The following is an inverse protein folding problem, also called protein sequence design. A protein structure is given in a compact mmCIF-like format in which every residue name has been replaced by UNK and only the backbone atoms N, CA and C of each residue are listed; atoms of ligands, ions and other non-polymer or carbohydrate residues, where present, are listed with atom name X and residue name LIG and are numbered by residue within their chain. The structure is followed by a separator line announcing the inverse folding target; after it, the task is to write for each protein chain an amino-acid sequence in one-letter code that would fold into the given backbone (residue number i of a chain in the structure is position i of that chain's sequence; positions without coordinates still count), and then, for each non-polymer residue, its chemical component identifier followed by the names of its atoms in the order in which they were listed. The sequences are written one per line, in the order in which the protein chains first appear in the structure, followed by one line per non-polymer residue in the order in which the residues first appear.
data_IF_677219122260
#
_entry.id   IF_677219122260
#
_cell.length_a   1.000
_cell.length_b   1.000
_cell.length_c   1.000
_cell.angle_alpha   90.00
_cell.angle_beta   90.00
_cell.angle_gamma   90.00
#
_symmetry.space_group_name_H-M   'P 1'
#
loop_
_entity.id
_entity.type
_entity.pdbx_description
1 polymer ?
#
# COMPACT_ATOMS: atom_id res chain seq x y z
N UNK A 1 14.05 -10.83 -8.46
CA UNK A 1 13.58 -9.46 -9.30
C UNK A 1 14.46 -8.57 -9.31
N UNK A 2 14.52 -8.20 -10.81
CA UNK A 2 15.24 -6.56 -10.48
C UNK A 2 14.17 -5.68 -10.33
N UNK A 3 14.73 -4.37 -9.50
CA UNK A 3 14.36 -3.66 -9.53
C UNK A 3 14.39 -2.02 -10.96
N UNK A 4 13.34 -1.75 -11.64
CA UNK A 4 13.63 -0.62 -12.10
C UNK A 4 12.76 0.42 -12.15
N UNK A 5 14.06 1.54 -12.13
CA UNK A 5 13.70 3.00 -11.71
C UNK A 5 12.78 3.27 -10.39
N UNK A 6 13.27 2.61 -9.28
CA UNK A 6 11.97 2.96 -8.07
C UNK A 6 11.85 3.84 -7.27
N UNK A 7 12.70 5.50 -8.10
CA UNK A 7 12.41 6.36 -7.20
C UNK A 7 11.43 7.12 -7.10
N UNK A 8 10.44 6.91 -7.94
CA UNK A 8 9.05 7.37 -7.86
C UNK A 8 7.96 6.62 -6.89
N UNK A 9 8.02 4.86 -6.70
CA UNK A 9 7.32 4.29 -5.57
C UNK A 9 7.99 4.63 -4.48
N UNK A 10 9.61 4.70 -4.25
CA UNK A 10 10.08 5.29 -3.03
C UNK A 10 9.79 6.55 -2.70
N UNK A 11 9.88 7.60 -3.32
CA UNK A 11 8.98 8.74 -2.93
C UNK A 11 7.48 8.88 -2.19
N UNK A 12 6.46 8.13 -3.21
CA UNK A 12 5.49 7.40 -2.53
C UNK A 12 5.44 7.14 -1.44
N UNK A 13 6.18 6.14 -0.93
CA UNK A 13 5.88 5.37 -0.05
C UNK A 13 6.39 5.86 1.16
N UNK A 14 7.85 6.57 0.91
CA UNK A 14 8.08 8.06 2.25
C UNK A 14 6.73 8.91 2.52
N UNK A 15 6.51 9.51 1.39
CA UNK A 15 5.18 10.45 1.55
C UNK A 15 4.46 9.54 2.45
N UNK A 16 3.85 8.50 1.79
CA UNK A 16 2.48 7.76 3.18
C UNK A 16 3.29 7.14 4.28
N UNK A 17 4.59 7.17 4.19
CA UNK A 17 5.10 6.18 5.82
C UNK A 17 4.57 7.96 6.54
N UNK A 18 5.21 9.13 6.21
CA UNK A 18 5.47 10.52 6.80
C UNK A 18 3.80 10.76 7.23
N UNK A 19 2.48 10.72 6.30
CA UNK A 19 1.25 11.05 6.57
C UNK A 19 0.63 9.81 7.69
N UNK A 20 1.32 8.62 7.53
CA UNK A 20 0.67 7.38 8.70
C UNK A 20 1.03 8.09 10.24
N UNK A 21 2.43 8.56 10.03
CA UNK A 21 2.91 8.96 11.46
C UNK A 21 2.33 9.83 11.60
N UNK A 22 2.25 11.42 10.70
CA UNK A 22 1.39 12.27 11.22
C UNK A 22 0.08 11.76 11.75
N UNK A 23 -0.86 11.07 11.12
CA UNK A 23 -2.06 10.47 11.57
C UNK A 23 -2.13 10.01 12.90
N UNK A 24 -0.84 9.24 13.12
CA UNK A 24 -0.83 8.01 14.26
C UNK A 24 -0.22 9.28 15.23
N UNK A 25 0.21 10.77 15.66
CA UNK A 25 0.44 11.09 16.68
C UNK A 25 -0.85 12.45 16.52
N UNK A 26 -1.53 12.93 15.53
CA UNK A 26 -3.09 13.29 15.80
C UNK A 26 -3.70 12.60 16.89
N UNK A 27 -3.47 11.07 16.20
CA UNK A 27 -4.82 10.34 17.17
C UNK A 27 -4.12 10.06 18.61
N UNK A 28 -3.30 10.17 18.65
CA UNK A 28 -2.04 9.98 20.36
C UNK A 28 -2.95 11.42 20.98
N UNK A 29 -2.88 12.63 20.80
CA UNK A 29 -2.92 13.64 21.03
C UNK A 29 -4.86 13.72 21.26
N UNK A 30 -5.82 13.40 20.20
CA UNK A 30 -6.85 13.60 20.38
C UNK A 30 -7.67 12.40 21.52
N UNK A 31 -6.76 11.21 21.66
CA UNK A 31 -6.68 10.24 22.84
C UNK A 31 -6.20 10.81 24.05
N UNK A 32 -5.23 11.50 24.27
CA UNK A 32 -4.67 12.56 25.42
C UNK A 32 -5.77 13.46 25.62
N UNK A 33 -6.56 14.12 25.08
CA UNK A 33 -7.88 15.03 25.58
C UNK A 33 -9.00 14.57 25.93
N UNK A 34 -9.32 13.19 25.31
CA UNK A 34 -10.32 12.18 25.52
C UNK A 34 -9.96 11.87 26.84
N UNK A 35 -8.92 10.92 27.09
CA UNK A 35 -8.67 11.06 28.53
C UNK A 35 -8.96 11.68 29.68
N UNK A 36 -8.56 13.63 28.93
CA UNK A 36 -8.34 14.20 30.42
C UNK A 36 -9.88 14.52 30.51
N UNK A 37 -10.77 14.65 29.41
CA UNK A 37 -11.71 15.35 29.44
C UNK A 37 -13.26 14.36 29.93
N UNK A 38 -12.71 13.23 29.56
CA UNK A 38 -14.14 12.08 29.90
C UNK A 38 -13.43 10.45 29.66
N UNK A 39 -12.83 10.37 31.13
CA UNK A 39 -12.43 8.85 31.54
C UNK A 39 -12.96 8.03 31.08
N UNK A 40 -14.15 8.10 31.41
CA UNK A 40 -15.56 6.81 31.09
C UNK A 40 -15.43 6.63 29.50
N UNK A 41 -15.98 7.18 28.98
CA UNK A 41 -15.54 6.89 27.07
C UNK A 41 -14.31 6.85 26.96
N UNK A 42 -12.84 7.23 27.10
CA UNK A 42 -12.02 6.55 27.07
C UNK A 42 -11.82 5.20 27.30
N UNK A 43 -12.14 4.40 28.03
CA UNK A 43 -12.41 2.23 28.42
C UNK A 43 -13.30 2.10 27.37
N UNK A 44 -14.10 2.38 26.76
CA UNK A 44 -15.11 2.22 25.80
C UNK A 44 -14.74 2.24 24.14
N UNK A 45 -14.06 2.86 24.20
CA UNK A 45 -13.39 3.25 22.82
C UNK A 45 -12.57 2.29 21.89
N UNK A 46 -12.67 1.00 21.60
CA UNK A 46 -11.78 0.08 20.28
C UNK A 46 -11.98 0.86 18.98
N UNK A 47 -10.68 2.28 19.13
CA UNK A 47 -11.05 2.57 17.80
C UNK A 47 -10.00 2.09 17.07
N UNK A 48 -10.37 1.84 15.76
CA UNK A 48 -9.66 0.90 14.85
C UNK A 48 -8.95 2.08 13.88
N UNK A 49 -7.69 1.35 13.85
CA UNK A 49 -6.58 2.07 13.16
C UNK A 49 -6.69 1.86 11.68
N UNK A 50 -7.43 2.67 11.03
CA UNK A 50 -8.22 2.55 9.21
C UNK A 50 -6.25 3.27 8.41
N UNK A 51 -5.43 4.17 8.84
CA UNK A 51 -4.77 4.51 8.74
C UNK A 51 -3.11 3.87 8.24
N UNK A 52 -3.19 3.28 9.13
CA UNK A 52 -1.87 2.22 8.88
C UNK A 52 -2.00 1.00 8.33
N UNK A 53 -3.04 0.32 7.65
CA UNK A 53 -3.10 -0.16 6.77
C UNK A 53 -3.73 0.27 5.08
N UNK A 54 -4.02 1.90 5.28
CA UNK A 54 -3.47 2.29 4.06
C UNK A 54 -2.12 2.57 3.39
N UNK A 55 -1.40 2.65 4.62
CA UNK A 55 -0.14 2.89 4.25
C UNK A 55 0.60 1.30 4.27
N UNK A 56 0.13 0.13 3.96
CA UNK A 56 0.32 -1.33 3.91
C UNK A 56 0.02 -1.46 2.71
N UNK A 57 -1.16 -0.96 1.88
CA UNK A 57 -1.63 -1.13 0.63
C UNK A 57 -0.83 0.07 -0.47
N UNK A 58 -0.27 0.91 -0.07
CA UNK A 58 0.39 1.55 -0.91
C UNK A 58 1.86 1.10 -1.17
N UNK A 59 2.61 0.77 -0.03
CA UNK A 59 3.60 0.40 0.22
C UNK A 59 3.62 -1.17 -0.74
N UNK A 60 2.83 -2.04 -0.48
CA UNK A 60 2.24 -3.46 -1.64
C UNK A 60 2.39 -2.79 -3.02
N UNK A 61 1.57 -2.05 -3.51
CA UNK A 61 1.34 -1.63 -4.68
C UNK A 61 2.71 -0.95 -4.99
N UNK A 62 3.33 -0.28 -4.51
CA UNK A 62 5.04 0.09 -4.91
C UNK A 62 6.19 -0.50 -5.25
N UNK A 63 5.82 -1.56 -4.09
CA UNK A 63 6.40 -2.91 -4.07
C UNK A 63 6.56 -3.63 -5.83
N UNK A 64 4.91 -3.72 -6.11
CA UNK A 64 4.81 -4.45 -7.24
C UNK A 64 5.14 -3.30 -8.46
N UNK A 65 4.71 -1.92 -8.22
CA UNK A 65 5.79 -0.71 -9.26
C UNK A 65 7.25 -1.12 -9.71
N UNK A 66 7.83 -1.63 -8.97
CA UNK A 66 9.42 -1.19 -8.41
C UNK A 66 10.08 -2.50 -9.33
N UNK A 67 9.12 -3.66 -9.17
CA UNK A 67 9.59 -4.98 -9.72
C UNK A 67 9.21 -5.16 -11.26
N UNK A 68 8.04 -4.11 -11.65
CA UNK A 68 7.78 -3.71 -13.18
C UNK A 68 8.74 -3.01 -14.18
N UNK A 69 8.79 -3.82 -15.20
CA UNK A 69 10.00 -2.84 -16.06
C UNK A 69 8.78 -1.78 -16.77
N UNK A 70 9.48 -0.82 -17.16
CA UNK A 70 9.53 0.31 -17.58
C UNK A 70 8.31 0.10 -18.92
N UNK A 71 6.78 0.41 -19.34
CA UNK A 71 6.02 -0.35 -20.09
C UNK A 71 4.28 0.95 -19.77
N UNK A 72 3.42 1.21 -20.41
CA UNK A 72 2.39 1.77 -20.04
C UNK A 72 1.49 1.16 -18.74
N UNK A 73 1.36 -0.08 -18.69
CA UNK A 73 1.05 -0.21 -17.38
C UNK A 73 1.90 0.16 -16.07
N UNK A 74 3.28 0.62 -16.07
CA UNK A 74 3.79 1.14 -15.00
C UNK A 74 3.44 2.62 -14.66
N UNK A 75 2.97 3.11 -16.05
CA UNK A 75 2.46 4.36 -15.90
C UNK A 75 1.20 4.50 -15.07
N UNK A 76 0.64 3.83 -15.55
CA UNK A 76 -0.59 3.39 -15.03
C UNK A 76 -0.74 3.40 -13.33
N UNK A 77 0.03 2.26 -13.44
CA UNK A 77 0.32 1.96 -11.44
C UNK A 77 0.60 3.41 -11.10
N UNK A 78 1.80 4.09 -11.65
CA UNK A 78 2.20 5.43 -10.74
C UNK A 78 0.98 6.54 -11.18
N UNK A 79 -0.01 6.94 -12.12
CA UNK A 79 -0.85 7.51 -11.90
C UNK A 79 -2.00 7.28 -10.78
N UNK A 80 -1.87 6.26 -10.56
CA UNK A 80 -3.00 5.23 -9.67
C UNK A 80 -2.47 5.35 -8.27
N UNK A 81 -1.53 5.15 -8.05
CA UNK A 81 -0.01 5.33 -6.65
C UNK A 81 -0.99 7.33 -6.21
N UNK A 82 -0.70 8.21 -6.97
CA UNK A 82 -1.09 9.53 -6.52
C UNK A 82 -2.47 9.47 -6.80
N UNK A 83 -3.04 9.42 -7.24
CA UNK A 83 -4.52 9.43 -6.92
C UNK A 83 -4.86 8.31 -5.95
N UNK A 84 -4.86 7.53 -5.26
CA UNK A 84 -4.63 6.86 -3.99
C UNK A 84 -4.21 7.98 -2.66
N UNK A 85 -3.34 8.53 -2.94
CA UNK A 85 -2.49 9.85 -2.07
C UNK A 85 -3.04 10.74 -2.02
N UNK A 86 -3.23 11.12 -2.63
CA UNK A 86 -4.42 12.49 -3.26
C UNK A 86 -5.71 12.84 -2.80
N UNK A 87 -6.59 11.30 -3.12
CA UNK A 87 -7.50 11.31 -2.82
C UNK A 87 -7.65 10.99 -1.21
N UNK A 88 -6.73 10.28 -0.67
CA UNK A 88 -6.79 10.07 0.85
C UNK A 88 -6.84 11.82 1.47
N UNK A 89 -5.09 12.46 1.63
CA UNK A 89 -5.71 13.30 1.85
C UNK A 89 -6.42 14.36 1.75
N UNK A 90 -7.01 14.65 0.57
CA UNK A 90 -8.12 15.52 0.14
C UNK A 90 -9.61 15.14 0.34
N UNK A 91 -9.48 13.69 0.76
CA UNK A 91 -11.02 13.12 0.97
C UNK A 91 -11.88 14.14 1.63
N UNK A 92 -11.48 14.62 3.05
CA UNK A 92 -11.96 15.53 3.82
C UNK A 92 -12.56 16.94 3.08
N UNK A 93 -11.76 17.38 2.23
CA UNK A 93 -12.24 18.62 1.61
C UNK A 93 -13.26 18.63 0.30
N UNK A 94 -13.12 16.76 0.28
CA UNK A 94 -14.42 16.72 -1.36
C UNK A 94 -15.95 16.39 -0.47
N UNK A 95 -16.55 17.00 -0.78
CA UNK A 95 -18.10 17.19 -0.07
C UNK A 95 -19.19 15.83 -0.77
N UNK A 96 -18.50 14.68 -1.01
CA UNK A 96 -19.35 13.22 -1.23
C UNK A 96 -19.19 12.33 0.16
N UNK A 97 -20.40 12.25 0.56
CA UNK A 97 -20.09 11.03 1.62
C UNK A 97 -19.31 9.99 1.35
N UNK A 98 -18.39 9.87 2.12
CA UNK A 98 -18.01 7.84 1.96
C UNK A 98 -16.55 7.71 0.65
N UNK A 99 -16.21 8.90 0.54
CA UNK A 99 -14.87 8.93 -0.43
C UNK A 99 -13.74 8.33 -0.07
N UNK A 100 -13.85 8.83 1.04
CA UNK A 100 -12.15 8.35 1.48
C UNK A 100 -12.52 6.75 1.60
N UNK A 101 -13.87 6.19 2.13
CA UNK A 101 -13.79 4.59 2.34
C UNK A 101 -13.53 3.85 0.85
N UNK A 102 -14.43 4.77 -0.58
CA UNK A 102 -14.16 4.52 -1.83
C UNK A 102 -12.87 4.55 -2.13
N UNK A 103 -11.66 5.09 -1.84
CA UNK A 103 -10.43 5.28 -2.29
C UNK A 103 -9.71 4.63 -1.46
N UNK A 104 -10.16 3.79 -0.39
CA UNK A 104 -9.19 2.73 0.60
C UNK A 104 -9.40 1.76 0.11
N UNK A 105 -10.92 0.88 -0.15
CA UNK A 105 -11.29 0.09 -0.77
C UNK A 105 -11.14 -0.14 -1.74
N UNK A 106 -10.73 0.70 -2.84
CA UNK A 106 -9.65 0.53 -4.02
C UNK A 106 -8.28 0.55 -3.95
N UNK A 107 -7.44 0.89 -2.94
CA UNK A 107 -5.89 0.91 -2.82
C UNK A 107 -5.99 -0.75 -1.95
N UNK A 108 -7.24 -1.43 -1.10
CA UNK A 108 -7.36 -2.69 -0.78
C UNK A 108 -7.11 -3.43 -1.59
N UNK A 109 -8.50 -3.36 -2.82
CA UNK A 109 -8.38 -4.35 -3.54
C UNK A 109 -7.15 -4.45 -5.08
N UNK A 110 -6.73 -3.47 -5.10
CA UNK A 110 -5.33 -3.17 -6.01
C UNK A 110 -4.25 -3.52 -5.40
N UNK A 111 -4.09 -3.40 -3.98
CA UNK A 111 -3.26 -3.92 -3.12
C UNK A 111 -3.01 -5.88 -3.37
N UNK A 112 -4.31 -6.26 -2.98
CA UNK A 112 -4.60 -7.65 -2.89
C UNK A 112 -4.44 -8.31 -4.91
N UNK A 113 -4.50 -7.50 -5.57
CA UNK A 113 -4.41 -7.86 -7.15
C UNK A 113 -2.82 -7.95 -7.02
N UNK A 114 -2.27 -6.65 -6.51
CA UNK A 114 -0.46 -6.68 -7.20
C UNK A 114 0.22 -7.65 -6.25
N UNK A 115 -0.29 -8.20 -4.78
CA UNK A 115 0.43 -9.84 -3.75
C UNK A 115 0.23 -10.67 -5.13
N UNK A 116 -1.14 -11.08 -5.29
CA UNK A 116 -1.42 -12.22 -6.26
C UNK A 116 -0.38 -12.21 -7.27
N UNK A 117 -0.56 -11.13 -8.21
CA UNK A 117 0.77 -10.96 -9.41
C UNK A 117 2.50 -11.38 -9.13
N UNK A 118 2.73 -10.50 -7.74
CA UNK A 118 3.76 -11.08 -7.56
C UNK A 118 3.74 -12.52 -6.87
N UNK A 119 3.14 -13.18 -6.71
CA UNK A 119 3.44 -14.23 -5.84
C UNK A 119 3.19 -15.33 -7.14
N UNK A 120 2.93 -14.93 -8.44
CA UNK A 120 2.49 -15.44 -9.64
C UNK A 120 3.88 -15.79 -9.80
N UNK A 121 4.49 -14.59 -10.56
CA UNK A 121 5.94 -14.29 -10.68
C UNK A 121 7.09 -14.76 -9.91
N UNK A 122 6.69 -15.16 -8.41
CA UNK A 122 7.84 -15.95 -8.03
C UNK A 122 7.44 -17.05 -8.21
N UNK A 123 6.21 -17.72 -8.52
CA UNK A 123 6.04 -19.07 -8.60
C UNK A 123 6.80 -19.37 -9.94
N UNK A 124 6.50 -18.86 -10.76
CA UNK A 124 7.29 -18.61 -12.64
C UNK A 124 8.63 -19.08 -12.12
N UNK A 125 9.31 -18.33 -11.60
CA UNK A 125 10.41 -18.22 -11.80
C UNK A 125 10.96 -19.71 -10.99
N UNK A 126 10.51 -19.99 -9.69
CA UNK A 126 11.02 -21.22 -8.97
C UNK A 126 10.93 -21.99 -9.91
N UNK A 127 9.78 -22.17 -10.48
CA UNK A 127 9.51 -23.58 -11.70
C UNK A 127 10.23 -23.33 -12.90
N UNK A 128 10.63 -22.27 -13.35
CA UNK A 128 11.62 -22.36 -14.55
C UNK A 128 13.14 -22.93 -14.44
N UNK A 129 13.20 -22.54 -12.88
CA UNK A 129 14.83 -22.57 -12.41
C UNK A 129 14.74 -24.31 -12.22
N UNK A 130 13.74 -25.05 -11.68
CA UNK A 130 13.53 -26.33 -11.41
C UNK A 130 13.59 -27.50 -12.70
N UNK A 131 13.19 -26.65 -13.96
CA UNK A 131 13.17 -27.32 -15.10
C UNK A 131 14.38 -26.94 -15.88
N UNK A 132 15.28 -26.47 -15.51
CA UNK A 132 16.55 -25.86 -16.05
C UNK A 132 17.28 -26.65 -15.72
N UNK A 133 17.46 -27.13 -13.96
CA UNK A 133 18.68 -28.00 -13.53
C UNK A 133 17.90 -29.38 -13.57
N UNK A 134 16.96 -29.82 -14.07
CA UNK A 134 16.04 -30.83 -14.65
C UNK A 134 16.69 -31.39 -16.11
N UNK A 135 16.53 -30.66 -16.92
CA UNK A 135 17.47 -30.60 -18.43
C UNK A 135 18.66 -30.82 -18.17
N UNK A 136 19.31 -30.05 -17.31
CA UNK A 136 20.98 -29.91 -17.48
C UNK A 136 21.55 -31.35 -16.93
N UNK A 137 20.59 -32.21 -16.04
CA UNK A 137 21.39 -33.57 -15.73
C UNK A 137 20.60 -34.70 -16.50
N UNK A 138 19.70 -34.37 -17.15
CA UNK A 138 19.59 -34.90 -18.24
C UNK A 138 20.24 -35.21 -19.45
N UNK A 139 21.20 -34.09 -19.56
CA UNK A 139 22.16 -34.05 -20.91
C UNK A 139 23.78 -33.93 -20.70
N UNK A 140 23.50 -34.69 -19.36
CA UNK A 140 25.34 -35.51 -18.70
C UNK A 140 24.90 -36.83 -18.54
#
# INVERSE_FOLDING_TARGET
MKFYKPLFSIVVILIQLCLSILAHFNHMQAMEKLKTENPELYELIDLHVTYDFLFLFVLVIGFYEMTTSPSLIKTLIQIFLVCIILGAQFSEIIPIKGFYYGVYNTAWFSSGMALVLILVRIGKYSFEEVNYWKSNKYNR
#
